data_IF_493637943493
#
_entry.id   IF_493637943493
#
_cell.length_a   1.000
_cell.length_b   1.000
_cell.length_c   1.000
_cell.angle_alpha   90.00
_cell.angle_beta   90.00
_cell.angle_gamma   90.00
#
_symmetry.space_group_name_H-M   'P 1'
#
loop_
_entity.id
_entity.type
_entity.pdbx_description
1 polymer ?
#
# COMPACT_ATOMS: atom_id res chain seq x y z
N UNK A 1 6.94 3.35 -0.79
CA UNK A 1 7.67 3.33 0.67
C UNK A 1 7.91 4.67 1.29
N UNK A 2 7.92 5.77 0.97
CA UNK A 2 7.82 7.61 1.87
C UNK A 2 6.92 7.61 3.26
N UNK A 3 5.49 6.87 2.48
CA UNK A 3 4.39 6.89 3.32
C UNK A 3 4.48 5.77 4.85
N UNK A 4 5.38 4.56 4.49
CA UNK A 4 5.53 3.76 5.29
C UNK A 4 6.52 4.33 6.30
N UNK A 5 7.55 5.05 5.81
CA UNK A 5 8.90 5.70 6.91
C UNK A 5 8.57 6.44 7.77
N UNK A 6 7.70 7.77 6.97
CA UNK A 6 6.59 8.84 6.77
C UNK A 6 5.49 8.42 8.50
N UNK A 7 4.97 7.68 8.52
CA UNK A 7 4.08 7.23 9.28
C UNK A 7 4.55 5.99 10.41
N UNK A 8 5.28 5.05 10.41
CA UNK A 8 5.86 3.99 11.06
C UNK A 8 7.51 3.92 10.66
N UNK A 9 7.95 5.09 11.46
CA UNK A 9 9.72 5.34 11.68
C UNK A 9 10.55 4.40 12.06
N UNK A 10 10.07 3.76 12.99
CA UNK A 10 10.38 2.58 14.13
C UNK A 10 10.21 1.49 13.27
N UNK A 11 9.69 0.99 11.72
CA UNK A 11 9.69 -0.18 11.36
C UNK A 11 10.10 -0.16 10.28
N UNK A 12 11.26 -1.62 10.02
CA UNK A 12 12.01 -1.14 9.00
C UNK A 12 11.93 -2.64 7.98
N UNK A 13 11.40 -3.42 8.31
CA UNK A 13 11.35 -4.84 7.75
C UNK A 13 9.73 -4.35 7.01
N UNK A 14 9.28 -4.99 5.67
CA UNK A 14 8.27 -4.53 5.64
C UNK A 14 8.28 -5.98 4.61
N UNK A 15 7.20 -6.71 5.26
CA UNK A 15 6.55 -7.41 4.03
C UNK A 15 5.87 -7.54 3.07
N UNK A 16 5.55 -8.32 1.94
CA UNK A 16 5.15 -8.11 0.78
C UNK A 16 4.47 -9.49 0.35
N UNK A 17 3.75 -9.52 0.09
CA UNK A 17 2.93 -11.05 -0.75
C UNK A 17 2.71 -10.54 -2.61
N UNK A 18 3.20 -11.23 -3.16
CA UNK A 18 2.90 -11.19 -4.43
C UNK A 18 2.74 -12.44 -5.18
N UNK A 19 1.78 -12.04 -5.92
CA UNK A 19 0.86 -13.14 -6.94
C UNK A 19 1.34 -12.71 -8.37
N UNK A 20 0.67 -13.68 -9.07
CA UNK A 20 1.36 -13.34 -10.84
C UNK A 20 1.35 -11.90 -11.04
N UNK A 21 0.25 -10.96 -10.82
CA UNK A 21 0.00 -9.95 -11.40
C UNK A 21 1.04 -8.90 -11.12
N UNK A 22 1.58 -8.92 -9.41
CA UNK A 22 2.21 -8.34 -8.71
C UNK A 22 3.65 -8.88 -8.93
N UNK A 23 4.03 -9.84 -9.76
CA UNK A 23 5.59 -10.65 -9.51
C UNK A 23 6.54 -9.68 -9.75
N UNK A 24 6.45 -8.91 -10.89
CA UNK A 24 7.58 -8.16 -11.54
C UNK A 24 8.01 -7.27 -10.92
N UNK A 25 7.23 -6.45 -9.76
CA UNK A 25 6.82 -5.49 -8.65
C UNK A 25 8.45 -5.80 -7.69
N UNK A 26 8.64 -6.65 -7.36
CA UNK A 26 9.19 -7.35 -6.19
C UNK A 26 10.87 -6.53 -6.28
N UNK A 27 11.63 -7.02 -7.25
CA UNK A 27 12.56 -5.62 -7.71
C UNK A 27 12.44 -4.47 -7.53
N UNK A 28 11.43 -3.30 -8.11
CA UNK A 28 11.52 -2.41 -8.05
C UNK A 28 11.14 -2.22 -6.43
N UNK A 29 10.01 -2.47 -5.96
CA UNK A 29 9.54 -2.24 -4.41
C UNK A 29 10.75 -2.84 -3.85
N UNK A 30 12.16 -3.12 -3.27
CA UNK A 30 13.21 -4.22 -2.90
C UNK A 30 14.27 -2.02 -3.23
N UNK A 31 14.36 -2.08 -4.17
CA UNK A 31 15.04 -1.11 -4.91
C UNK A 31 14.51 0.04 -4.23
N UNK A 32 13.37 0.66 -4.13
CA UNK A 32 12.48 1.69 -3.52
C UNK A 32 12.55 1.58 -2.40
N UNK A 33 12.65 0.66 -1.67
CA UNK A 33 12.56 0.05 0.10
C UNK A 33 14.19 0.55 0.05
N UNK A 34 14.74 -0.14 -0.15
CA UNK A 34 16.57 0.24 -0.06
C UNK A 34 16.99 1.58 -0.16
N UNK A 35 16.70 2.71 -0.72
CA UNK A 35 16.63 4.32 -1.11
C UNK A 35 16.28 4.53 0.39
N UNK A 36 15.67 3.89 1.11
CA UNK A 36 14.64 4.58 2.46
C UNK A 36 15.16 4.15 3.96
N UNK A 37 16.10 3.03 3.52
CA UNK A 37 16.73 2.33 4.36
C UNK A 37 15.98 1.40 5.37
N UNK A 38 15.21 0.79 4.23
CA UNK A 38 14.07 -0.02 4.67
C UNK A 38 13.99 -1.49 3.86
N UNK A 39 13.96 -2.57 4.28
CA UNK A 39 14.39 -3.87 4.11
C UNK A 39 12.52 -4.58 3.28
N UNK A 40 12.90 -5.49 2.30
CA UNK A 40 11.70 -5.93 1.90
C UNK A 40 11.95 -7.38 2.07
N UNK A 41 10.56 -8.02 2.52
CA UNK A 41 10.56 -9.64 2.20
C UNK A 41 9.55 -10.15 1.36
N UNK A 42 9.82 -10.70 0.59
CA UNK A 42 8.94 -10.87 -0.13
C UNK A 42 8.30 -12.73 -0.55
N UNK A 43 6.77 -12.60 0.16
CA UNK A 43 6.49 -14.29 -0.32
C UNK A 43 5.42 -13.89 -1.57
N UNK A 44 6.27 -15.14 -2.25
CA UNK A 44 5.36 -15.50 -3.77
C UNK A 44 4.36 -16.28 -3.49
N UNK A 45 3.11 -15.84 -4.34
CA UNK A 45 1.97 -17.12 -4.33
C UNK A 45 1.64 -17.16 -5.86
N UNK A 46 1.44 -18.29 -5.97
CA UNK A 46 0.90 -18.82 -7.37
C UNK A 46 -0.42 -19.11 -7.47
N UNK A 47 -1.52 -19.64 -6.57
CA UNK A 47 -2.79 -19.95 -5.82
C UNK A 47 -3.55 -19.29 -4.40
N UNK A 48 -4.43 -19.39 -4.28
CA UNK A 48 -4.81 -18.60 -2.94
C UNK A 48 -4.92 -19.45 -1.65
N UNK A 49 -4.33 -21.14 -2.19
CA UNK A 49 -4.57 -22.20 -1.19
C UNK A 49 -2.89 -22.00 -0.38
N UNK A 50 -1.70 -21.10 -1.11
CA UNK A 50 -0.43 -20.75 -0.32
C UNK A 50 -0.26 -19.75 0.19
N UNK A 51 -1.34 -19.40 0.17
CA UNK A 51 -1.73 -17.72 1.22
C UNK A 51 -1.26 -18.07 2.54
N UNK A 52 -1.32 -18.81 2.68
CA UNK A 52 -1.48 -19.20 4.43
C UNK A 52 -0.20 -19.08 5.12
N UNK A 53 0.73 -20.17 4.33
CA UNK A 53 1.88 -20.34 4.42
C UNK A 53 2.98 -19.32 4.24
N UNK A 54 2.82 -18.65 2.90
CA UNK A 54 3.63 -17.81 2.18
C UNK A 54 3.35 -16.10 3.27
N UNK A 55 1.97 -16.46 4.16
CA UNK A 55 1.74 -15.21 4.99
C UNK A 55 2.22 -15.37 6.24
N UNK A 56 2.40 -16.70 6.66
CA UNK A 56 3.03 -17.02 7.92
C UNK A 56 4.85 -16.70 7.77
N UNK A 57 5.35 -17.22 7.01
CA UNK A 57 6.95 -16.64 6.73
C UNK A 57 7.15 -15.41 6.51
N UNK A 58 6.13 -14.96 5.83
CA UNK A 58 6.16 -13.32 5.56
C UNK A 58 6.27 -12.10 6.75
N UNK A 59 5.32 -12.66 7.96
CA UNK A 59 5.29 -12.24 9.15
C UNK A 59 6.21 -12.40 9.93
N UNK A 60 6.66 -13.54 10.34
CA UNK A 60 7.51 -13.42 10.83
C UNK A 60 8.95 -12.60 10.65
N UNK A 61 8.90 -12.16 10.07
CA UNK A 61 10.16 -11.60 9.35
C UNK A 61 10.18 -10.13 8.93
N UNK A 62 8.64 -9.75 8.80
CA UNK A 62 8.26 -8.28 8.83
C UNK A 62 7.98 -7.34 10.07
N UNK A 63 8.15 -6.11 10.29
CA UNK A 63 7.27 -5.21 11.13
C UNK A 63 6.24 -4.37 10.48
N UNK A 64 5.99 -4.42 9.27
CA UNK A 64 4.30 -3.82 8.45
C UNK A 64 4.06 -4.91 6.93
N UNK A 65 3.22 -5.31 7.06
CA UNK A 65 2.44 -5.57 6.05
C UNK A 65 2.11 -5.18 4.62
N UNK A 66 2.63 -4.61 3.81
CA UNK A 66 2.41 -3.91 3.07
C UNK A 66 1.64 -4.45 1.47
N UNK A 67 0.34 -3.85 1.79
CA UNK A 67 -0.50 -4.88 0.42
C UNK A 67 0.13 -3.96 -0.77
N UNK A 68 -0.11 -4.79 -1.94
CA UNK A 68 -0.22 -4.63 -3.54
C UNK A 68 -1.14 -4.90 -4.00
N UNK A 69 -1.58 -4.53 -4.84
CA UNK A 69 -2.84 -4.89 -5.80
C UNK A 69 -2.80 -5.98 -6.23
N UNK A 70 -3.24 -7.61 -6.20
CA UNK A 70 -2.82 -8.75 -6.72
C UNK A 70 -4.37 -9.40 -6.34
N UNK A 71 -4.81 -9.54 -7.11
CA UNK A 71 -6.59 -10.25 -7.08
C UNK A 71 -6.50 -11.72 -6.39
N UNK A 72 -5.12 -12.59 -6.65
CA UNK A 72 -4.68 -13.77 -6.25
C UNK A 72 -5.02 -13.77 -4.30
N UNK A 73 -3.77 -12.81 -3.95
CA UNK A 73 -3.53 -12.26 -2.72
C UNK A 73 -4.48 -11.68 -1.88
N UNK A 74 -5.47 -10.35 -2.38
CA UNK A 74 -6.64 -9.30 -1.94
C UNK A 74 -7.74 -9.48 -2.69
N UNK A 75 -8.53 -10.30 -2.18
CA UNK A 75 -9.77 -10.57 -2.64
C UNK A 75 -10.54 -10.46 -1.48
N UNK A 76 -12.04 -10.65 -1.95
CA UNK A 76 -13.49 -11.05 -0.93
C UNK A 76 -12.92 -12.28 -0.18
N UNK A 77 -12.09 -13.43 -0.70
CA UNK A 77 -12.19 -14.27 -0.03
C UNK A 77 -10.73 -13.95 1.23
N UNK A 78 -9.58 -14.00 0.57
CA UNK A 78 -8.45 -14.22 1.14
C UNK A 78 -8.19 -13.11 2.56
N UNK A 79 -8.91 -11.24 2.19
CA UNK A 79 -8.38 -10.68 2.93
C UNK A 79 -8.95 -10.50 4.38
N UNK A 80 -9.79 -11.01 4.69
CA UNK A 80 -10.33 -11.48 5.91
C UNK A 80 -9.12 -12.47 6.88
N UNK A 81 -8.34 -13.44 6.14
CA UNK A 81 -7.25 -14.13 6.42
C UNK A 81 -6.15 -13.83 6.74
N UNK A 82 -5.68 -12.17 5.83
CA UNK A 82 -4.77 -11.31 6.03
C UNK A 82 -5.08 -10.16 6.85
N UNK A 83 -5.83 -9.99 7.77
CA UNK A 83 -6.22 -9.20 8.82
C UNK A 83 -6.27 -9.48 9.73
N UNK A 84 -6.97 -10.57 10.18
CA UNK A 84 -6.62 -11.68 11.61
C UNK A 84 -5.16 -11.99 11.49
N UNK A 85 -4.47 -12.64 10.92
CA UNK A 85 -3.18 -13.03 10.88
C UNK A 85 -1.89 -11.96 11.13
N UNK A 86 -2.28 -10.44 10.23
CA UNK A 86 -1.41 -9.53 10.36
C UNK A 86 -1.91 -8.90 12.11
N UNK A 87 -3.14 -9.00 12.21
CA UNK A 87 -3.75 -8.44 13.81
C UNK A 87 -3.24 -9.22 15.04
N UNK A 88 -3.10 -10.75 14.69
CA UNK A 88 -2.63 -11.65 15.84
C UNK A 88 -1.20 -11.75 15.74
N UNK A 89 -0.51 -11.73 14.78
CA UNK A 89 1.29 -10.99 14.29
C UNK A 89 1.58 -9.78 15.20
N UNK A 90 0.79 -8.80 15.44
CA UNK A 90 0.85 -7.67 15.60
C UNK A 90 1.49 -6.68 14.46
N UNK A 91 1.61 -7.38 13.34
CA UNK A 91 2.30 -6.55 11.91
C UNK A 91 0.98 -5.78 11.61
N UNK A 92 1.16 -4.20 11.75
CA UNK A 92 -0.26 -3.70 11.05
C UNK A 92 0.08 -4.14 9.29
N UNK A 93 -1.02 -3.29 9.17
CA UNK A 93 -1.54 -3.85 7.46
C UNK A 93 -1.93 -2.88 6.94
N UNK A 94 -0.68 -2.12 5.90
CA UNK A 94 -0.69 -0.87 5.07
C UNK A 94 -1.48 -1.23 3.78
N UNK A 95 -2.18 -0.81 3.40
CA UNK A 95 -3.42 -1.21 2.19
C UNK A 95 -3.10 0.05 1.47
N UNK A 96 -3.80 -0.55 0.03
CA UNK A 96 -3.89 0.62 -1.06
C UNK A 96 -5.49 0.65 -1.41
N UNK A 97 -6.24 0.42 -0.45
CA UNK A 97 -7.81 0.86 -0.32
C UNK A 97 -8.28 1.10 0.99
N UNK A 98 -9.43 2.17 1.00
CA UNK A 98 -9.83 2.30 2.14
C UNK A 98 -10.75 2.14 2.61
N UNK A 99 -11.31 0.66 2.12
CA UNK A 99 -12.52 -0.63 2.26
C UNK A 99 -11.03 -1.19 3.00
N UNK A 100 -10.46 -1.53 3.03
CA UNK A 100 -9.47 -2.62 4.11
C UNK A 100 -9.10 -1.62 4.86
N UNK A 101 -8.94 -0.43 5.13
CA UNK A 101 -8.72 0.36 6.23
C UNK A 101 -10.21 -0.03 7.40
N UNK A 102 -11.18 0.00 6.38
CA UNK A 102 -12.68 0.40 7.70
C UNK A 102 -12.91 -1.45 7.52
N UNK A 103 -12.22 -2.31 7.44
CA UNK A 103 -12.24 -3.88 7.51
C UNK A 103 -11.21 -4.07 8.20
N UNK A 104 -10.03 -3.37 8.90
CA UNK A 104 -8.84 -3.58 10.12
C UNK A 104 -7.28 -3.49 9.56
N UNK A 105 -7.31 -2.48 8.12
CA UNK A 105 -6.04 -2.14 8.37
C UNK A 105 -5.59 -1.31 8.76
N UNK A 106 -4.51 -0.86 8.99
CA UNK A 106 -3.23 0.33 10.10
C UNK A 106 -4.19 1.92 8.67
N UNK A 107 -3.88 1.89 7.67
CA UNK A 107 -4.05 2.25 6.90
C UNK A 107 -3.93 2.09 5.53
N UNK A 108 -4.17 3.19 4.77
CA UNK A 108 -4.01 3.26 2.98
C UNK A 108 -3.83 4.45 2.30
N UNK A 109 -2.69 3.90 1.05
CA UNK A 109 -2.81 5.23 0.67
C UNK A 109 -3.60 4.66 -0.82
N UNK A 110 -4.65 5.47 -1.28
CA UNK A 110 -5.31 5.69 -2.30
C UNK A 110 -5.37 6.93 -3.39
N UNK A 111 -5.99 7.04 -4.36
CA UNK A 111 -6.76 7.80 -5.21
C UNK A 111 -8.29 7.62 -5.60
N UNK A 112 -9.14 8.70 -5.16
CA UNK A 112 -10.61 8.16 -5.29
C UNK A 112 -10.90 8.54 -6.94
N UNK A 113 -11.79 7.47 -7.23
CA UNK A 113 -12.41 7.50 -8.94
C UNK A 113 -12.72 8.79 -9.48
N UNK A 114 -12.93 9.72 -8.49
CA UNK A 114 -13.59 11.32 -8.48
C UNK A 114 -12.01 11.82 -9.36
N UNK A 115 -10.65 11.41 -8.41
CA UNK A 115 -9.47 12.15 -8.67
C UNK A 115 -8.82 11.37 -9.72
N UNK A 116 -9.28 10.14 -10.17
CA UNK A 116 -8.57 9.29 -11.42
C UNK A 116 -9.31 10.16 -12.95
N UNK A 117 -10.70 10.43 -12.86
CA UNK A 117 -11.51 10.84 -13.63
C UNK A 117 -11.24 12.03 -13.92
N UNK A 118 -10.98 12.94 -12.86
CA UNK A 118 -10.57 14.28 -13.37
C UNK A 118 -9.33 14.56 -14.37
N UNK A 119 -8.13 13.58 -13.56
CA UNK A 119 -7.12 13.33 -14.45
C UNK A 119 -7.18 12.83 -15.83
N UNK A 120 -7.72 11.74 -16.09
CA UNK A 120 -8.62 11.42 -17.29
C UNK A 120 -9.01 12.33 -17.88
N UNK A 121 -9.93 12.97 -17.61
CA UNK A 121 -10.71 14.16 -18.66
C UNK A 121 -9.86 15.51 -18.60
N UNK A 122 -9.21 15.38 -17.33
CA UNK A 122 -7.81 16.78 -18.27
C UNK A 122 -6.51 15.78 -19.59
N UNK A 123 -6.24 14.66 -19.49
CA UNK A 123 -6.08 14.06 -20.97
C UNK A 123 -6.86 14.37 -21.93
N UNK A 124 -7.98 13.70 -21.79
CA UNK A 124 -9.39 13.94 -23.24
C UNK A 124 -8.85 15.03 -23.50
N UNK A 125 -9.23 16.18 -22.78
CA UNK A 125 -9.17 17.57 -23.17
C UNK A 125 -8.19 17.94 -23.98
N UNK A 126 -6.74 18.02 -23.07
CA UNK A 126 -5.61 18.17 -24.11
C UNK A 126 -5.69 17.42 -25.46
N UNK A 127 -6.00 15.98 -25.60
CA UNK A 127 -6.27 15.39 -26.72
C UNK A 127 -7.26 16.22 -28.03
N UNK A 128 -8.02 16.31 -27.07
CA UNK A 128 -9.32 16.89 -27.96
C UNK A 128 -8.45 18.25 -28.97
N UNK A 129 -7.85 18.92 -28.00
CA UNK A 129 -7.08 20.39 -28.64
C UNK A 129 -6.05 20.08 -29.39
N UNK A 130 -5.63 18.62 -29.67
CA UNK A 130 -4.66 18.41 -30.74
C UNK A 130 -3.10 18.08 -29.87
N UNK A 131 -3.13 17.95 -28.72
CA UNK A 131 -1.99 17.63 -28.08
C UNK A 131 -2.01 16.01 -27.88
N UNK A 132 -0.61 15.65 -27.83
CA UNK A 132 -0.94 13.74 -28.05
C UNK A 132 -1.48 12.95 -26.55
N UNK A 133 -2.07 11.94 -26.38
CA UNK A 133 -1.82 11.45 -25.21
C UNK A 133 -0.85 11.87 -24.22
N UNK A 134 -1.32 11.39 -23.02
CA UNK A 134 0.06 11.33 -22.37
C UNK A 134 0.40 9.91 -22.16
N UNK A 135 1.89 9.28 -21.53
CA UNK A 135 1.94 8.11 -21.53
C UNK A 135 1.52 7.58 -20.54
N UNK A 136 1.01 6.08 -19.96
CA UNK A 136 0.94 5.54 -19.09
C UNK A 136 1.57 6.25 -17.45
N UNK A 137 0.63 6.66 -16.51
CA UNK A 137 0.97 7.83 -15.69
C UNK A 137 0.73 7.06 -13.85
N UNK A 138 1.02 7.25 -13.18
CA UNK A 138 0.41 7.21 -11.34
C UNK A 138 -0.53 8.35 -11.60
N UNK A 139 -1.23 8.23 -10.47
CA UNK A 139 -2.42 8.89 -10.44
C UNK A 139 -1.72 10.54 -9.52
N UNK A 140 -1.70 11.34 -9.98
CA UNK A 140 -1.72 12.73 -9.76
C UNK A 140 -1.84 13.28 -8.22
N UNK A 141 -3.22 12.68 -7.58
CA UNK A 141 -3.88 13.22 -6.30
C UNK A 141 -3.88 11.94 -5.76
N UNK A 142 -3.96 12.08 -4.26
CA UNK A 142 -4.09 10.74 -3.53
C UNK A 142 -4.68 11.24 -2.22
N UNK A 143 -4.95 9.99 -1.70
CA UNK A 143 -5.86 10.57 0.37
C UNK A 143 -5.28 9.14 0.91
N UNK A 144 -4.74 9.23 2.02
CA UNK A 144 -4.26 8.41 3.00
C UNK A 144 -5.39 8.49 4.27
N UNK A 145 -6.04 7.06 4.40
CA UNK A 145 -7.03 6.45 5.42
C UNK A 145 -6.27 6.04 6.30
N UNK A 146 -6.61 6.27 7.57
CA UNK A 146 -6.30 5.66 9.23
C UNK A 146 -6.95 5.21 10.10
N UNK A 147 -6.83 4.21 10.30
CA UNK A 147 -7.59 3.27 11.84
C UNK A 147 -6.96 3.61 12.45
N UNK A 148 -7.43 4.69 14.03
CA UNK A 148 -7.24 4.95 14.62
C UNK A 148 -7.39 3.83 16.07
N UNK A 149 -8.06 3.03 15.75
CA UNK A 149 -8.47 1.72 16.78
C UNK A 149 -7.58 0.46 16.54
N UNK A 150 -7.06 0.39 15.41
CA UNK A 150 -6.15 -0.37 15.07
C UNK A 150 -4.64 -0.16 15.54
N UNK A 151 -4.63 1.54 15.15
CA UNK A 151 -3.24 2.13 15.63
C UNK A 151 -3.28 2.05 17.43
N UNK A 152 -4.46 2.44 18.03
CA UNK A 152 -4.51 2.00 19.95
C UNK A 152 -4.31 0.57 19.81
N UNK A 153 -5.01 -0.40 19.24
CA UNK A 153 -4.68 -1.98 19.57
C UNK A 153 -3.12 -2.14 19.34
N UNK A 154 -2.40 -1.70 18.62
CA UNK A 154 -1.26 -1.96 18.17
C UNK A 154 0.10 -1.02 19.07
N UNK A 155 -0.35 -0.02 19.71
CA UNK A 155 0.56 0.78 20.36
C UNK A 155 1.35 1.62 19.40
N UNK A 156 0.84 2.37 18.36
CA UNK A 156 1.23 3.08 17.39
C UNK A 156 0.65 4.16 17.22
N UNK A 157 1.23 4.89 17.61
CA UNK A 157 1.24 6.83 17.33
C UNK A 157 0.87 6.90 15.68
N UNK A 158 -0.41 7.50 15.20
CA UNK A 158 -0.37 7.62 13.67
C UNK A 158 -1.09 9.05 13.97
N UNK A 159 -0.31 9.89 12.98
CA UNK A 159 -1.04 10.96 12.74
C UNK A 159 -2.50 11.08 11.67
N UNK A 160 -3.22 11.69 11.66
CA UNK A 160 -3.98 12.37 10.81
C UNK A 160 -3.85 11.96 9.37
N UNK A 161 -5.08 11.48 8.75
CA UNK A 161 -4.65 10.42 7.11
C UNK A 161 -4.32 11.91 6.28
N UNK A 162 -5.15 13.67 6.78
CA UNK A 162 -4.97 14.13 5.60
C UNK A 162 -3.47 14.93 6.48
N UNK A 163 -2.83 14.92 7.58
CA UNK A 163 -1.82 15.47 7.80
C UNK A 163 -0.62 14.52 7.19
N UNK A 164 -0.64 13.31 7.66
CA UNK A 164 -0.04 12.12 6.54
C UNK A 164 0.38 12.41 4.78
N UNK A 165 -0.68 12.71 4.56
CA UNK A 165 -1.15 13.07 2.97
C UNK A 165 -0.35 13.95 2.78
N UNK A 166 -0.40 15.46 3.19
CA UNK A 166 0.07 16.98 3.18
C UNK A 166 1.80 16.66 3.37
N UNK A 167 1.90 16.23 4.38
CA UNK A 167 3.77 15.56 4.61
C UNK A 167 4.04 15.12 3.34
N UNK A 168 3.51 13.96 2.77
CA UNK A 168 3.88 12.91 1.50
C UNK A 168 4.06 13.34 0.66
N UNK A 169 2.69 14.98 0.32
CA UNK A 169 2.83 15.49 -1.13
C UNK A 169 4.20 16.51 -0.89
N UNK A 170 4.68 16.74 0.39
CA UNK A 170 5.74 17.56 -0.09
C UNK A 170 7.11 17.11 0.26
N UNK A 171 6.91 15.66 0.18
CA UNK A 171 8.24 14.98 0.19
C UNK A 171 8.51 14.32 -1.27
N UNK A 172 7.49 14.75 -2.03
CA UNK A 172 7.42 14.12 -3.42
C UNK A 172 7.42 15.21 -4.34
N UNK A 173 6.83 16.44 -3.92
CA UNK A 173 7.50 17.71 -4.62
C UNK A 173 8.69 18.16 -4.35
N UNK A 174 9.45 17.76 -3.68
CA UNK A 174 11.06 18.07 -3.35
C UNK A 174 11.87 17.13 -4.19
N UNK A 175 11.44 16.03 -4.71
CA UNK A 175 12.32 15.15 -5.87
C UNK A 175 12.29 15.63 -7.49
#
# INVERSE_FOLDING_TARGET
MALIRLALPERRRIGVLLGPEAAALGGALAASAGAQGLRVHVGRIQVPDDLAGALHDVLAEADVLLAIPDSVVYNSRTIQNVLRSTFMGRVPLVAFSPAYVRAGALLALYSTPAQIGRQAGRALRAALAGHELPPQQSPQDFEVAVNPHVARSLGIELDDGAVLAARLRRLESAR
#
